data_IF_596456056774
#
_entry.id   IF_596456056774
#
_cell.length_a   1.000
_cell.length_b   1.000
_cell.length_c   1.000
_cell.angle_alpha   90.00
_cell.angle_beta   90.00
_cell.angle_gamma   90.00
#
_symmetry.space_group_name_H-M   'P 1'
#
loop_
_entity.id
_entity.type
_entity.pdbx_description
1 polymer ?
#
# COMPACT_ATOMS: atom_id res chain seq x y z
N UNK A 1 1.05 -3.01 -3.97
CA UNK A 1 0.92 -1.93 -2.40
C UNK A 1 -0.71 -1.70 -2.26
N UNK A 2 -1.37 -1.96 -1.70
CA UNK A 2 -2.75 -1.67 -1.43
C UNK A 2 -3.09 -0.73 -0.85
N UNK A 3 -3.13 0.81 -0.94
CA UNK A 3 -3.52 1.98 -0.15
C UNK A 3 -4.77 2.23 0.40
N UNK A 4 -5.74 1.28 -0.33
CA UNK A 4 -7.60 1.34 -0.46
C UNK A 4 -8.22 0.31 0.51
N UNK A 5 -7.25 -0.15 1.35
CA UNK A 5 -7.55 -1.24 2.06
C UNK A 5 -8.66 -0.45 3.22
N UNK A 6 -10.58 -0.58 2.64
CA UNK A 6 -11.13 -0.25 3.28
C UNK A 6 -11.16 -0.29 5.09
N UNK A 7 -10.91 -1.38 5.26
CA UNK A 7 -10.75 -1.81 7.13
C UNK A 7 -9.74 -0.97 7.76
N UNK A 8 -8.42 -0.49 6.93
CA UNK A 8 -7.37 0.23 7.22
C UNK A 8 -7.78 1.26 7.67
N UNK A 9 -8.90 2.08 7.09
CA UNK A 9 -8.87 3.59 6.27
C UNK A 9 -9.67 3.72 7.77
N UNK A 10 -11.03 2.82 7.48
CA UNK A 10 -11.89 3.14 8.79
C UNK A 10 -11.31 2.55 10.41
N UNK A 11 -10.56 2.09 10.44
CA UNK A 11 -9.98 1.70 11.83
C UNK A 11 -9.09 3.20 12.17
N UNK A 12 -8.02 3.73 11.22
CA UNK A 12 -7.29 4.39 11.34
C UNK A 12 -8.12 5.99 11.88
N UNK A 13 -10.07 5.75 11.05
CA UNK A 13 -10.41 7.23 11.13
C UNK A 13 -11.20 7.58 12.58
N UNK A 14 -11.54 6.18 12.78
CA UNK A 14 -12.05 6.13 14.43
C UNK A 14 -10.93 6.47 15.97
N UNK A 15 -11.17 7.98 16.36
CA UNK A 15 -10.78 8.36 16.89
C UNK A 15 -10.49 7.59 18.39
N UNK A 16 -12.18 6.30 19.05
CA UNK A 16 -11.85 6.04 19.61
C UNK A 16 -10.52 4.63 19.91
N UNK A 17 -10.31 4.01 18.72
CA UNK A 17 -9.38 3.20 18.72
C UNK A 17 -8.17 3.71 19.69
N UNK A 18 -8.05 2.69 20.86
CA UNK A 18 -6.40 3.59 21.68
C UNK A 18 -5.57 2.61 21.75
N UNK A 19 -5.71 1.41 21.08
CA UNK A 19 -4.52 0.44 20.69
C UNK A 19 -5.11 -0.23 19.62
N UNK A 20 -4.08 -0.16 18.74
CA UNK A 20 -4.21 -1.02 17.46
C UNK A 20 -2.95 -2.71 17.74
N UNK A 21 -3.56 -3.47 17.50
CA UNK A 21 -2.86 -5.53 17.92
C UNK A 21 -2.46 -5.41 16.39
N UNK A 22 -0.86 -6.11 15.92
CA UNK A 22 -0.89 -6.52 14.99
C UNK A 22 -0.38 -7.71 14.85
N UNK A 23 -0.21 -8.90 14.69
CA UNK A 23 0.96 -10.25 14.43
C UNK A 23 2.26 -9.40 14.14
N UNK A 24 2.24 -8.83 13.05
CA UNK A 24 3.94 -8.52 12.27
C UNK A 24 3.78 -6.85 12.02
N UNK A 25 4.62 -6.55 11.85
CA UNK A 25 4.79 -5.41 10.94
C UNK A 25 3.94 -5.10 9.73
N UNK A 26 4.19 -6.34 8.30
CA UNK A 26 4.08 -5.98 7.27
C UNK A 26 2.10 -6.19 7.63
N UNK A 27 1.60 -6.70 8.47
CA UNK A 27 0.05 -6.81 8.33
C UNK A 27 -0.75 -5.39 8.40
N UNK A 28 0.04 -4.40 9.22
CA UNK A 28 -0.60 -3.17 9.25
C UNK A 28 -0.01 -2.64 7.74
N UNK A 29 1.71 -2.56 7.57
CA UNK A 29 1.98 -1.98 6.83
C UNK A 29 3.43 -2.04 6.18
N UNK A 30 3.76 -2.52 5.01
CA UNK A 30 4.71 -2.89 4.22
C UNK A 30 5.59 -1.31 4.29
N UNK A 31 5.16 -0.59 4.51
CA UNK A 31 6.39 1.11 4.48
C UNK A 31 5.12 1.81 4.97
N UNK A 32 6.17 2.94 5.33
CA UNK A 32 5.51 3.67 6.03
C UNK A 32 4.91 3.89 7.38
N UNK A 33 5.18 2.80 8.27
CA UNK A 33 4.98 2.27 9.24
C UNK A 33 5.20 3.05 10.85
N UNK A 34 6.40 3.74 10.62
CA UNK A 34 7.04 4.77 11.63
C UNK A 34 6.19 6.16 11.72
N UNK A 35 5.88 6.40 10.36
CA UNK A 35 5.30 7.81 10.05
C UNK A 35 3.55 7.37 10.85
N UNK A 36 3.12 6.60 10.79
CA UNK A 36 1.40 6.37 11.26
C UNK A 36 1.62 6.27 13.11
N UNK A 37 3.14 5.52 12.81
CA UNK A 37 2.90 5.82 15.14
C UNK A 37 3.34 6.81 15.47
N UNK A 38 3.91 7.41 14.65
CA UNK A 38 3.96 8.71 14.69
C UNK A 38 2.90 10.08 15.32
N UNK A 39 2.23 9.69 14.17
CA UNK A 39 0.57 10.50 14.24
C UNK A 39 -0.24 9.79 14.92
N UNK A 40 -0.44 8.21 15.46
CA UNK A 40 -0.96 7.88 16.06
C UNK A 40 -0.73 8.22 17.89
N UNK A 41 0.85 8.24 17.71
CA UNK A 41 1.25 8.63 19.10
C UNK A 41 0.82 10.15 19.37
N UNK A 42 0.88 11.49 18.50
CA UNK A 42 0.15 12.68 18.81
C UNK A 42 -1.22 12.39 18.89
N UNK A 43 -2.11 11.37 19.05
CA UNK A 43 -3.04 11.19 19.58
C UNK A 43 -3.52 10.44 20.48
N UNK A 44 -1.92 9.87 21.25
CA UNK A 44 -2.33 9.16 22.49
C UNK A 44 -2.88 7.83 21.90
N UNK A 45 -2.85 7.49 20.83
CA UNK A 45 -2.97 6.28 19.95
C UNK A 45 -1.47 5.10 19.97
N UNK A 46 -1.58 3.88 20.35
CA UNK A 46 -0.49 2.75 19.91
C UNK A 46 -0.85 1.91 19.06
N UNK A 47 0.41 1.43 18.13
CA UNK A 47 0.64 0.09 17.75
C UNK A 47 0.88 -0.66 18.56
N UNK A 48 0.49 -2.03 19.01
CA UNK A 48 1.31 -3.10 19.44
C UNK A 48 1.52 -4.14 18.35
N UNK A 49 3.26 -4.35 17.95
CA UNK A 49 3.35 -5.67 17.66
C UNK A 49 3.85 -6.66 18.11
N UNK A 50 3.01 -7.93 18.14
CA UNK A 50 3.09 -9.18 18.89
C UNK A 50 4.60 -9.97 18.48
N UNK A 51 4.68 -9.68 17.36
CA UNK A 51 5.88 -10.61 16.86
C UNK A 51 6.98 -9.57 16.09
N UNK A 52 7.94 -8.46 16.34
CA UNK A 52 8.51 -7.42 16.03
C UNK A 52 9.76 -7.98 14.89
N UNK A 53 10.06 -9.45 14.83
CA UNK A 53 10.47 -9.55 13.71
C UNK A 53 10.43 -10.10 12.81
N UNK A 54 11.08 -9.04 11.53
CA UNK A 54 10.89 -9.01 10.20
C UNK A 54 12.07 -10.07 9.21
N UNK A 55 11.05 -11.42 9.05
CA UNK A 55 11.97 -11.82 8.41
C UNK A 55 12.57 -11.69 6.70
N UNK A 56 13.80 -12.12 6.77
CA UNK A 56 14.61 -11.09 5.45
C UNK A 56 13.83 -11.68 4.06
N UNK A 57 13.06 -12.48 4.04
CA UNK A 57 12.15 -12.96 2.87
C UNK A 57 11.19 -11.82 2.72
N UNK A 58 10.70 -10.96 3.52
CA UNK A 58 9.56 -10.18 3.50
C UNK A 58 9.90 -8.73 2.78
N UNK A 59 11.40 -8.33 3.09
CA UNK A 59 11.87 -7.48 2.15
C UNK A 59 11.69 -7.88 0.53
N UNK A 60 12.26 -8.82 0.22
CA UNK A 60 12.55 -9.20 -1.12
C UNK A 60 11.16 -9.51 -1.32
N UNK A 61 10.14 -9.86 -1.20
CA UNK A 61 8.67 -10.10 -1.33
C UNK A 61 8.28 -9.02 -1.53
N UNK A 62 8.45 -7.69 -0.61
CA UNK A 62 8.16 -6.44 -0.40
C UNK A 62 8.46 -5.65 -1.63
N UNK A 63 9.84 -5.30 -2.20
CA UNK A 63 10.16 -5.20 -3.60
C UNK A 63 9.75 -5.46 -4.57
N UNK A 64 9.20 -6.70 -4.90
CA UNK A 64 8.97 -7.27 -5.48
C UNK A 64 7.43 -7.01 -5.87
N UNK A 65 6.81 -7.09 -5.14
CA UNK A 65 5.12 -6.84 -5.47
C UNK A 65 5.29 -4.80 -5.67
N UNK A 66 6.55 -4.27 -5.40
CA UNK A 66 6.14 -2.77 -5.65
C UNK A 66 6.77 -2.88 -6.99
N UNK A 67 8.02 -3.46 -7.29
CA UNK A 67 8.44 -3.31 -8.86
C UNK A 67 7.29 -4.41 -9.95
N UNK A 68 6.39 -5.54 -9.52
CA UNK A 68 5.00 -6.17 -10.37
C UNK A 68 4.52 -4.77 -10.50
N UNK A 69 4.24 -3.91 -9.34
CA UNK A 69 2.52 -2.86 -9.09
C UNK A 69 3.49 -1.79 -10.55
N UNK A 70 4.13 -1.69 -10.67
CA UNK A 70 4.94 -0.57 -11.24
C UNK A 70 5.05 -0.63 -12.85
N UNK A 71 5.42 -2.31 -12.86
CA UNK A 71 5.42 -2.48 -14.47
C UNK A 71 4.14 -2.81 -14.36
N UNK A 72 2.75 -3.33 -13.90
CA UNK A 72 1.71 -3.08 -14.60
C UNK A 72 1.00 -1.64 -14.35
N UNK A 73 1.34 -1.12 -14.15
CA UNK A 73 1.09 0.60 -14.23
C UNK A 73 2.20 0.98 -15.58
N UNK A 74 3.20 0.66 -16.07
CA UNK A 74 3.74 1.20 -16.71
C UNK A 74 3.12 0.25 -18.19
N UNK A 75 2.92 -1.00 -18.19
CA UNK A 75 2.27 -1.32 -19.13
C UNK A 75 0.90 -1.09 -19.17
N UNK A 76 0.14 -0.83 -18.94
CA UNK A 76 -1.06 -0.50 -18.57
C UNK A 76 -0.71 0.83 -19.58
N UNK A 77 -0.27 1.85 -18.88
CA UNK A 77 -0.04 3.23 -19.56
C UNK A 77 0.38 3.07 -21.12
N UNK A 78 1.24 1.81 -21.33
CA UNK A 78 1.22 1.83 -23.09
C UNK A 78 0.34 1.31 -23.68
N UNK A 79 -0.57 0.26 -22.99
CA UNK A 79 -1.54 -0.14 -23.75
C UNK A 79 -2.87 1.00 -23.95
N UNK A 80 -2.83 1.67 -22.75
CA UNK A 80 -3.87 2.83 -23.41
C UNK A 80 -3.81 3.80 -24.25
N UNK A 81 -1.90 4.04 -24.82
CA UNK A 81 -1.36 4.95 -25.89
C UNK A 81 -1.52 4.31 -27.37
N UNK A 82 -1.50 3.17 -26.77
CA UNK A 82 -1.56 1.92 -28.32
C UNK A 82 -3.29 1.87 -28.42
N UNK A 83 -4.55 2.11 -27.53
CA UNK A 83 -5.32 1.56 -28.13
C UNK A 83 -6.00 3.58 -28.27
N UNK A 84 -5.21 4.37 -27.87
CA UNK A 84 -5.46 5.79 -28.89
C UNK A 84 -5.02 5.73 -29.75
N UNK A 85 -3.82 5.67 -30.26
CA UNK A 85 -3.40 5.54 -30.87
C UNK A 85 -4.00 5.34 -32.69
N UNK A 86 -4.35 3.80 -32.31
CA UNK A 86 -5.62 2.88 -32.92
C UNK A 86 -6.73 3.30 -33.31
N UNK A 87 -7.06 4.12 -32.17
CA UNK A 87 -8.60 4.78 -32.26
C UNK A 87 -8.66 6.13 -33.56
N UNK A 88 -7.38 6.56 -33.29
CA UNK A 88 -7.03 8.09 -34.01
C UNK A 88 -6.56 7.66 -35.86
N UNK A 89 -5.70 6.95 -35.75
CA UNK A 89 -5.84 6.18 -37.48
C UNK A 89 -6.72 5.62 -37.77
N UNK A 90 -8.20 5.09 -36.92
CA UNK A 90 -9.31 4.64 -37.51
C UNK A 90 -10.52 5.81 -38.32
N UNK A 91 -9.78 6.95 -37.45
CA UNK A 91 -10.82 8.32 -38.08
C UNK A 91 -10.37 9.01 -38.61
N UNK A 92 -8.77 8.78 -39.32
CA UNK A 92 -8.00 9.28 -40.58
C UNK A 92 -8.44 8.31 -41.80
N UNK A 93 -8.82 6.91 -41.72
CA UNK A 93 -8.90 6.52 -42.95
C UNK A 93 -10.76 6.61 -43.29
#
# INVERSE_FOLDING_TARGET
MNGHRKGMIELLRDPNIGVILVEHRDRLMRFGLEYVEAALAAQSRSVLVVDPDEMTDDIVRDLHEVIVSMCARLYGKRSARNRAEKALKAIHE
#
